data_IF_832083471460
#
_entry.id   IF_832083471460
#
_cell.length_a   1.000
_cell.length_b   1.000
_cell.length_c   1.000
_cell.angle_alpha   90.00
_cell.angle_beta   90.00
_cell.angle_gamma   90.00
#
_symmetry.space_group_name_H-M   'P 1'
#
loop_
_entity.id
_entity.type
_entity.pdbx_description
1 polymer ?
#
# COMPACT_ATOMS: atom_id res chain seq x y z
N UNK A 1 -13.93 8.27 -15.00
CA UNK A 1 -13.83 8.53 -16.62
C UNK A 1 -14.36 10.24 -17.04
N UNK A 2 -15.51 10.07 -16.66
CA UNK A 2 -15.69 11.32 -17.29
C UNK A 2 -14.96 12.36 -17.20
N UNK A 3 -13.75 12.69 -16.44
CA UNK A 3 -12.89 13.99 -16.76
C UNK A 3 -11.82 13.59 -17.48
N UNK A 4 -11.57 11.49 -17.56
CA UNK A 4 -10.43 11.41 -19.02
C UNK A 4 -11.13 10.51 -19.29
N UNK A 5 -12.31 11.02 -20.57
CA UNK A 5 -12.82 9.24 -21.65
C UNK A 5 -11.87 8.98 -22.11
N UNK A 6 -10.66 9.02 -22.37
CA UNK A 6 -9.86 8.32 -23.29
C UNK A 6 -8.86 7.14 -22.30
N UNK A 7 -8.77 7.77 -20.86
CA UNK A 7 -7.90 7.06 -19.75
C UNK A 7 -8.29 5.71 -19.61
N UNK A 8 -7.00 4.43 -19.64
CA UNK A 8 -7.51 3.16 -19.72
C UNK A 8 -7.64 3.38 -18.20
N UNK A 9 -8.49 2.90 -17.32
CA UNK A 9 -8.54 2.13 -15.97
C UNK A 9 -8.23 0.95 -15.71
N UNK A 10 -7.43 0.65 -14.34
CA UNK A 10 -6.73 -0.57 -14.09
C UNK A 10 -7.33 -0.87 -12.96
N UNK A 11 -7.36 -2.12 -11.99
CA UNK A 11 -7.86 -2.14 -10.76
C UNK A 11 -6.80 -3.55 -10.35
N UNK A 12 -6.83 -3.85 -8.86
CA UNK A 12 -5.94 -5.05 -8.31
C UNK A 12 -7.03 -6.20 -8.82
N UNK A 13 -6.27 -7.10 -8.47
CA UNK A 13 -6.74 -8.36 -8.90
C UNK A 13 -7.79 -8.83 -8.24
N UNK A 14 -8.84 -9.15 -8.53
CA UNK A 14 -10.11 -9.58 -7.39
C UNK A 14 -10.69 -8.59 -7.26
N UNK A 15 -10.40 -7.11 -7.17
CA UNK A 15 -11.48 -5.91 -6.85
C UNK A 15 -12.97 -6.17 -7.29
N UNK A 16 -12.78 -6.58 -8.63
CA UNK A 16 -14.13 -6.61 -9.91
C UNK A 16 -14.96 -7.11 -9.11
N UNK A 17 -14.82 -8.49 -8.46
CA UNK A 17 -15.17 -9.73 -8.18
C UNK A 17 -15.77 -9.74 -6.50
N UNK A 18 -14.48 -8.44 -5.62
CA UNK A 18 -15.31 -8.39 -4.46
C UNK A 18 -16.31 -7.19 -4.50
N UNK A 19 -15.97 -6.42 -4.95
CA UNK A 19 -17.10 -5.52 -5.49
C UNK A 19 -18.36 -6.20 -5.59
N UNK A 20 -18.83 -6.68 -6.90
CA UNK A 20 -19.99 -7.98 -6.50
C UNK A 20 -20.69 -8.51 -5.59
N UNK A 21 -19.64 -8.69 -4.82
CA UNK A 21 -19.90 -10.07 -3.67
C UNK A 21 -20.52 -8.86 -2.46
N UNK A 22 -20.68 -7.99 -2.52
CA UNK A 22 -20.99 -6.83 -1.94
C UNK A 22 -21.91 -5.93 -2.53
N UNK A 23 -22.72 -6.37 -3.86
CA UNK A 23 -23.60 -5.77 -4.16
C UNK A 23 -23.21 -4.50 -5.43
N UNK A 24 -21.90 -4.13 -5.51
CA UNK A 24 -22.11 -3.44 -6.03
C UNK A 24 -21.13 -3.29 -7.86
N UNK A 25 -21.19 -2.47 -8.45
CA UNK A 25 -20.80 -2.76 -10.00
C UNK A 25 -19.87 -2.06 -10.29
N UNK A 26 -18.37 -2.41 -10.14
CA UNK A 26 -17.18 -2.01 -10.76
C UNK A 26 -17.13 -2.79 -12.13
N UNK A 27 -16.38 -1.44 -13.20
CA UNK A 27 -15.96 -1.60 -14.14
C UNK A 27 -14.45 -1.17 -14.67
N UNK A 28 -13.66 -1.72 -14.71
CA UNK A 28 -12.27 -1.03 -15.69
C UNK A 28 -11.72 -1.99 -16.51
N UNK A 29 -10.89 -1.41 -17.33
CA UNK A 29 -10.79 -2.00 -18.27
C UNK A 29 -9.88 -2.92 -18.37
N UNK A 30 -8.74 -3.35 -17.38
CA UNK A 30 -7.92 -4.33 -17.24
C UNK A 30 -7.92 -4.40 -15.77
N UNK A 31 -7.43 -5.97 -15.19
CA UNK A 31 -6.25 -6.13 -13.87
C UNK A 31 -5.13 -6.02 -13.58
N UNK A 32 -4.33 -5.07 -13.05
CA UNK A 32 -3.01 -4.99 -13.02
C UNK A 32 -2.12 -6.19 -13.08
N UNK A 33 -1.57 -6.32 -13.41
CA UNK A 33 -0.40 -7.78 -14.23
C UNK A 33 0.78 -7.79 -12.22
N UNK A 34 1.59 -8.61 -12.23
CA UNK A 34 2.55 -8.93 -11.16
C UNK A 34 3.72 -8.00 -12.20
N UNK A 35 4.31 -7.62 -13.86
CA UNK A 35 5.03 -6.97 -14.26
C UNK A 35 4.27 -5.12 -14.46
N UNK A 36 5.36 -4.57 -14.60
CA UNK A 36 4.79 -3.09 -14.88
C UNK A 36 3.91 -2.87 -16.36
N UNK A 37 2.75 -2.83 -15.92
CA UNK A 37 2.11 -2.58 -17.39
C UNK A 37 2.41 -1.16 -18.42
N UNK A 38 2.42 -1.76 -19.49
CA UNK A 38 2.92 -0.72 -20.83
C UNK A 38 2.82 0.38 -20.71
N UNK A 39 1.61 1.16 -20.23
CA UNK A 39 0.99 2.34 -20.30
C UNK A 39 1.97 3.03 -19.64
N UNK A 40 2.67 2.66 -18.53
CA UNK A 40 3.93 3.56 -18.06
C UNK A 40 4.94 3.25 -17.99
N UNK A 41 5.43 2.18 -18.00
CA UNK A 41 7.03 1.35 -18.02
C UNK A 41 7.95 2.35 -18.80
N UNK A 42 9.23 2.33 -17.75
CA UNK A 42 10.41 3.40 -17.50
C UNK A 42 9.68 4.40 -17.03
N UNK A 43 8.45 5.06 -16.50
CA UNK A 43 8.47 5.87 -15.95
C UNK A 43 7.67 5.37 -14.59
N UNK A 44 7.09 4.36 -14.58
CA UNK A 44 6.31 3.88 -12.90
C UNK A 44 6.85 2.55 -12.88
N UNK A 45 7.69 2.15 -12.17
CA UNK A 45 8.09 0.95 -11.55
C UNK A 45 6.63 0.55 -10.98
N UNK A 46 6.64 -0.94 -10.83
CA UNK A 46 5.21 -1.61 -9.47
C UNK A 46 6.03 -2.77 -9.23
N UNK A 47 5.08 -3.52 -8.08
CA UNK A 47 5.66 -4.47 -7.33
C UNK A 47 4.11 -5.18 -6.70
N UNK A 48 2.99 -6.07 -6.84
CA UNK A 48 2.22 -6.56 -6.17
C UNK A 48 3.08 -7.44 -4.99
N UNK A 49 2.20 -6.54 -3.72
CA UNK A 49 1.89 -7.18 -2.64
C UNK A 49 0.94 -8.58 -2.45
N UNK A 50 1.08 -9.28 -2.53
CA UNK A 50 0.32 -10.81 -1.96
C UNK A 50 -0.11 -11.10 -0.40
N UNK A 51 -1.15 -11.01 0.25
CA UNK A 51 -1.98 -11.78 0.97
C UNK A 51 -2.93 -12.74 0.53
N UNK A 52 -3.11 -13.29 1.69
CA UNK A 52 -4.68 -14.07 1.54
C UNK A 52 -5.67 -13.12 1.48
N UNK A 53 -6.03 -12.61 2.23
CA UNK A 53 -7.14 -11.59 2.21
C UNK A 53 -7.00 -10.21 1.62
N UNK A 54 -5.87 -9.27 1.56
CA UNK A 54 -5.52 -7.86 1.12
C UNK A 54 -4.28 -8.63 0.03
N UNK A 55 -4.52 -7.72 -1.20
CA UNK A 55 -3.25 -7.88 -2.03
C UNK A 55 -3.37 -6.01 -2.87
N UNK A 56 -2.23 -5.77 -2.89
CA UNK A 56 -1.53 -4.20 -3.16
C UNK A 56 -0.99 -3.96 -4.23
N UNK A 57 -1.12 -3.09 -5.10
CA UNK A 57 -0.52 -2.85 -6.06
C UNK A 57 0.03 -1.62 -5.43
N UNK A 58 1.59 -2.17 -5.48
CA UNK A 58 2.37 -0.55 -5.09
C UNK A 58 3.33 -0.17 -5.89
N UNK A 59 3.42 1.25 -5.96
CA UNK A 59 3.89 2.12 -7.59
C UNK A 59 5.19 2.78 -7.20
N UNK A 60 6.47 2.84 -7.53
CA UNK A 60 7.01 3.82 -7.80
C UNK A 60 7.44 4.37 -8.58
N UNK A 61 7.91 5.55 -8.50
CA UNK A 61 7.90 7.33 -9.16
C UNK A 61 9.75 7.31 -9.34
N UNK A 62 10.31 6.67 -10.57
CA UNK A 62 12.18 6.62 -10.13
C UNK A 62 12.39 8.60 -10.47
N UNK A 63 12.08 9.44 -10.89
CA UNK A 63 11.99 10.79 -10.94
C UNK A 63 12.06 11.44 -10.15
N UNK A 64 10.97 11.44 -9.33
CA UNK A 64 11.05 11.70 -7.71
C UNK A 64 11.50 11.03 -6.50
N UNK A 65 11.63 10.02 -7.03
CA UNK A 65 11.84 8.61 -5.56
C UNK A 65 11.12 8.82 -4.78
N UNK A 66 9.45 8.66 -5.28
CA UNK A 66 8.13 8.62 -4.71
C UNK A 66 7.80 7.13 -4.32
N UNK A 67 7.62 6.40 -3.39
CA UNK A 67 6.94 5.40 -3.45
C UNK A 67 5.55 5.18 -3.14
N UNK A 68 4.35 5.09 -3.41
CA UNK A 68 3.13 5.08 -3.54
C UNK A 68 2.36 3.67 -3.20
N UNK A 69 1.67 3.77 -1.68
CA UNK A 69 1.30 2.24 -0.91
C UNK A 69 -0.14 2.74 -0.77
N UNK A 70 -0.65 1.85 -0.20
CA UNK A 70 -2.52 2.19 0.30
C UNK A 70 -2.50 1.81 1.67
N UNK A 71 -2.88 0.40 1.98
CA UNK A 71 -3.15 0.13 3.08
C UNK A 71 -1.95 -0.59 3.81
N UNK A 72 -0.61 -0.84 3.22
CA UNK A 72 0.42 -1.88 4.08
C UNK A 72 0.89 -1.08 4.65
N UNK A 73 0.86 0.29 5.10
CA UNK A 73 1.24 1.35 5.76
C UNK A 73 0.14 2.47 6.25
N UNK A 74 -0.32 2.56 7.54
CA UNK A 74 -1.18 3.46 8.36
C UNK A 74 -0.45 4.47 9.05
N UNK A 75 -0.77 5.45 9.23
CA UNK A 75 0.11 6.66 10.48
C UNK A 75 -0.84 7.39 10.35
N UNK A 76 -1.79 7.03 11.67
CA UNK A 76 -2.46 8.45 11.93
C UNK A 76 -2.02 9.24 12.95
N UNK A 77 -2.51 10.41 12.93
CA UNK A 77 -1.84 11.51 13.85
C UNK A 77 -2.91 11.61 14.73
N UNK A 78 -2.59 11.52 16.45
CA UNK A 78 -3.13 11.43 17.26
C UNK A 78 -4.42 12.38 17.31
N UNK A 79 -3.52 14.08 16.77
CA UNK A 79 -4.74 15.45 17.24
C UNK A 79 -5.79 15.07 15.98
N UNK A 80 -5.85 14.19 15.13
CA UNK A 80 -7.11 13.91 13.85
C UNK A 80 -7.93 12.85 14.56
N UNK A 81 -7.68 12.34 15.33
CA UNK A 81 -8.20 11.31 15.99
C UNK A 81 -9.52 11.73 16.98
N UNK A 82 -10.69 12.18 17.10
CA UNK A 82 -11.29 12.60 18.52
C UNK A 82 -11.72 12.02 19.40
N UNK A 83 -11.80 10.50 19.30
CA UNK A 83 -12.08 10.02 20.22
C UNK A 83 -11.47 9.30 21.17
N UNK A 84 -11.03 9.57 21.99
CA UNK A 84 -9.50 8.64 23.40
C UNK A 84 -9.28 7.59 23.30
N UNK A 85 -10.64 6.66 23.18
CA UNK A 85 -10.62 5.03 23.00
C UNK A 85 -10.13 5.06 21.30
N UNK A 86 -10.73 5.72 20.81
CA UNK A 86 -9.96 5.08 18.64
C UNK A 86 -8.59 5.28 19.24
N UNK A 87 -8.09 6.82 19.58
CA UNK A 87 -6.72 7.03 19.54
C UNK A 87 -5.95 5.25 20.33
N UNK A 88 -6.22 5.58 21.95
CA UNK A 88 -5.53 4.34 22.22
C UNK A 88 -5.54 2.73 21.27
N UNK A 89 -6.59 2.26 20.54
CA UNK A 89 -7.23 1.36 19.93
C UNK A 89 -5.90 1.06 18.80
N UNK A 90 -5.80 2.72 17.71
CA UNK A 90 -5.05 2.97 17.06
C UNK A 90 -3.51 2.83 17.26
N UNK A 91 -3.50 3.24 18.66
CA UNK A 91 -1.72 2.77 19.14
C UNK A 91 -1.63 1.61 19.44
N UNK A 92 -2.63 0.78 19.58
CA UNK A 92 -2.05 -0.47 20.49
C UNK A 92 -2.06 -1.14 19.28
N UNK A 93 -2.94 -1.00 17.96
CA UNK A 93 -2.70 -1.99 16.38
C UNK A 93 -1.23 -1.23 16.28
N UNK A 94 -0.61 -0.42 16.64
CA UNK A 94 0.65 0.15 15.55
C UNK A 94 0.55 0.93 14.09
N UNK A 95 -0.48 1.39 14.25
CA UNK A 95 -0.99 3.03 13.36
C UNK A 95 -0.85 4.06 13.59
N UNK A 96 0.21 4.52 14.08
CA UNK A 96 -0.28 5.89 15.12
C UNK A 96 1.61 6.39 14.79
N UNK A 97 1.19 7.65 14.17
CA UNK A 97 2.22 8.43 14.30
C UNK A 97 3.11 8.82 15.09
N UNK A 98 4.73 8.79 14.78
CA UNK A 98 5.35 9.02 13.90
C UNK A 98 5.93 7.25 13.62
N UNK A 99 4.95 6.24 14.09
CA UNK A 99 5.36 4.96 13.86
C UNK A 99 4.53 3.88 13.66
N UNK A 100 3.86 4.56 12.43
CA UNK A 100 2.89 4.11 11.63
C UNK A 100 3.40 2.65 11.07
N UNK A 101 3.02 1.98 10.62
CA UNK A 101 2.75 0.02 9.79
C UNK A 101 1.36 -0.31 9.61
N UNK A 102 1.71 -1.46 9.30
CA UNK A 102 0.39 -2.36 8.97
C UNK A 102 -0.26 -2.43 9.92
N UNK A 103 -1.17 -2.27 10.49
CA UNK A 103 -2.32 -2.66 11.60
C UNK A 103 -2.21 -4.11 11.66
N UNK A 104 -2.16 -4.40 13.49
CA UNK A 104 -2.07 -6.34 13.92
C UNK A 104 -2.65 -6.92 12.88
N UNK A 105 -4.07 -6.77 12.79
CA UNK A 105 -5.03 -7.23 12.39
C UNK A 105 -4.75 -7.37 10.29
N UNK A 106 -4.39 -6.80 10.18
CA UNK A 106 -4.04 -6.98 8.67
C UNK A 106 -2.47 -7.58 7.89
N UNK A 107 -1.94 -7.66 9.19
CA UNK A 107 -0.13 -8.32 9.19
C UNK A 107 -1.11 -9.48 9.12
N UNK A 108 -2.57 -10.32 9.65
CA UNK A 108 -2.61 -11.76 9.38
C UNK A 108 -2.65 -11.86 8.07
N UNK A 109 -3.58 -11.19 7.07
CA UNK A 109 -2.90 -11.85 5.92
C UNK A 109 -2.20 -12.57 5.11
N UNK A 110 -0.93 -11.78 5.59
CA UNK A 110 0.47 -12.21 5.50
C UNK A 110 1.12 -13.68 6.21
N UNK A 111 0.08 -14.45 7.04
CA UNK A 111 0.19 -15.17 7.09
C UNK A 111 0.05 -16.61 6.23
N UNK A 112 1.16 -17.20 6.19
CA UNK A 112 1.30 -18.07 4.99
C UNK A 112 1.96 -17.58 3.45
N UNK A 113 1.96 -15.86 3.54
CA UNK A 113 2.44 -15.35 2.45
C UNK A 113 3.71 -14.63 3.01
N UNK A 114 4.04 -14.78 3.94
CA UNK A 114 5.39 -14.36 4.26
C UNK A 114 6.80 -14.05 3.52
N UNK A 115 6.90 -14.85 2.51
CA UNK A 115 8.57 -15.31 1.33
C UNK A 115 7.88 -14.01 0.24
N UNK A 116 6.69 -14.29 0.03
CA UNK A 116 6.36 -12.98 -1.27
C UNK A 116 6.04 -11.52 -0.76
N UNK A 117 5.84 -11.48 0.51
CA UNK A 117 5.98 -9.70 0.97
C UNK A 117 7.12 -9.96 1.38
N UNK A 118 8.18 -11.05 1.84
CA UNK A 118 9.93 -10.11 1.55
C UNK A 118 10.23 -9.89 0.35
N UNK A 119 10.13 -10.45 -0.76
CA UNK A 119 10.13 -10.26 -1.58
C UNK A 119 9.97 -8.94 -1.95
N UNK A 120 8.80 -8.63 -1.93
CA UNK A 120 8.14 -7.23 -2.38
C UNK A 120 8.23 -5.99 -1.79
N UNK A 121 8.94 -6.26 -0.30
CA UNK A 121 9.74 -5.29 0.60
C UNK A 121 10.60 -4.85 0.62
N UNK A 122 11.71 -6.46 -0.27
CA UNK A 122 13.09 -5.94 -0.39
C UNK A 122 12.95 -5.22 -1.98
N UNK A 123 12.26 -5.32 -2.64
CA UNK A 123 12.00 -5.11 -3.90
C UNK A 123 11.59 -3.28 -3.87
N UNK A 124 10.92 -2.79 -2.51
CA UNK A 124 10.55 -1.27 -2.70
C UNK A 124 11.28 -0.58 -1.59
N UNK A 125 12.50 -1.45 -1.20
CA UNK A 125 13.33 -1.10 -0.48
C UNK A 125 14.94 -0.98 -1.04
N UNK A 126 14.67 -1.72 -2.07
CA UNK A 126 16.07 -1.56 -3.29
C UNK A 126 16.27 -0.63 -4.23
N UNK A 127 14.71 0.19 -4.07
CA UNK A 127 14.10 1.46 -5.16
C UNK A 127 14.52 2.66 -4.51
N UNK A 128 15.00 2.41 -3.19
CA UNK A 128 15.50 3.47 -2.19
C UNK A 128 14.57 4.82 -2.41
N UNK A 129 13.55 4.51 -1.72
CA UNK A 129 12.33 5.71 -2.47
C UNK A 129 12.90 6.86 -1.50
N UNK A 130 12.69 8.05 -1.55
CA UNK A 130 13.25 9.18 -0.30
C UNK A 130 11.93 9.58 0.05
N UNK A 131 10.63 9.49 -0.44
CA UNK A 131 9.11 9.88 -0.23
C UNK A 131 8.36 8.56 -0.35
N UNK A 132 7.42 8.15 0.75
CA UNK A 132 6.67 7.52 1.13
C UNK A 132 5.37 8.00 1.05
N UNK A 133 4.19 7.78 -0.24
CA UNK A 133 2.86 8.31 0.08
C UNK A 133 1.79 6.83 0.43
N UNK A 134 0.88 7.64 1.59
CA UNK A 134 -0.13 6.34 2.12
C UNK A 134 -1.38 7.22 2.13
N UNK A 135 -2.37 5.90 2.04
CA UNK A 135 -3.78 6.28 1.78
C UNK A 135 -4.38 6.79 3.07
N UNK A 136 -3.44 6.18 4.27
CA UNK A 136 -4.15 6.58 5.87
C UNK A 136 -3.44 7.23 6.75
N UNK A 137 -3.22 8.53 7.51
CA UNK A 137 -2.51 9.09 8.16
C UNK A 137 -1.64 9.96 7.34
N UNK A 138 -0.30 10.72 7.88
CA UNK A 138 0.74 11.32 7.29
C UNK A 138 1.46 10.15 6.83
N UNK A 139 1.68 10.81 5.25
CA UNK A 139 3.21 10.55 4.11
C UNK A 139 3.96 10.51 4.92
N UNK A 140 5.09 9.70 4.33
CA UNK A 140 6.55 10.42 4.67
C UNK A 140 7.04 11.24 3.47
N UNK A 141 7.32 12.47 3.97
CA UNK A 141 7.86 13.52 2.81
C UNK A 141 9.69 13.39 2.51
N UNK A 142 10.34 12.68 3.91
CA UNK A 142 11.34 12.03 3.67
C UNK A 142 12.22 10.58 4.34
N UNK A 143 13.06 10.50 4.18
CA UNK A 143 13.70 9.22 4.73
C UNK A 143 13.15 7.45 4.14
N UNK A 144 12.27 8.20 3.49
CA UNK A 144 10.96 6.87 2.99
C UNK A 144 12.05 5.46 3.29
N UNK A 145 13.07 4.85 2.56
CA UNK A 145 13.65 3.82 3.00
C UNK A 145 14.00 3.77 4.75
N UNK A 146 14.43 4.41 5.17
CA UNK A 146 14.47 4.52 6.29
C UNK A 146 13.14 3.43 7.32
N UNK A 147 12.05 3.99 6.34
CA UNK A 147 10.31 4.74 7.14
C UNK A 147 9.89 2.99 6.74
N UNK A 148 10.37 2.80 5.42
CA UNK A 148 9.88 1.15 4.96
C UNK A 148 10.78 0.32 5.84
N UNK A 149 12.17 -0.05 6.34
CA UNK A 149 12.90 -0.72 6.99
C UNK A 149 12.50 -0.79 8.48
N UNK A 150 11.79 0.31 9.13
CA UNK A 150 10.62 0.61 10.34
C UNK A 150 9.58 -0.54 10.28
N UNK A 151 8.89 0.22 9.36
CA UNK A 151 7.35 -0.26 9.21
C UNK A 151 7.22 -1.92 8.97
N UNK A 152 8.12 -2.76 7.83
CA UNK A 152 8.19 -3.77 7.61
C UNK A 152 9.02 -4.47 8.29
N UNK A 153 9.62 -3.99 9.76
CA UNK A 153 10.67 -4.65 10.85
C UNK A 153 9.98 -6.39 11.14
N UNK A 154 8.48 -6.53 10.98
CA UNK A 154 7.87 -7.39 11.40
C UNK A 154 7.86 -8.66 10.68
N UNK A 155 7.84 -8.38 9.27
CA UNK A 155 7.67 -8.97 8.13
C UNK A 155 9.35 -9.39 7.52
N UNK A 156 10.39 -8.97 8.73
CA UNK A 156 11.54 -9.38 8.19
C UNK A 156 12.10 -10.03 9.03
N UNK A 157 11.74 -10.46 10.21
CA UNK A 157 12.15 -11.42 11.14
C UNK A 157 11.29 -12.78 10.95
#
# INVERSE_FOLDING_TARGET
QAAYPTAQSFCAPGVVRRAKSVGMTASFDAELADSVEREWAGEIEQVMVRGGYLSEAVFYHPKSSTLILTDLIENFEAHKIKSPIWRWLVRIFGSMDPDGCAPRDMRMTFAGHKESLRKAVNQMIDWAPERVIIAHGRWYDHNGTAELKRAFRWAMR
#
